data_IF_716471755979
#
_entry.id   IF_716471755979
#
_cell.length_a   1.000
_cell.length_b   1.000
_cell.length_c   1.000
_cell.angle_alpha   90.00
_cell.angle_beta   90.00
_cell.angle_gamma   90.00
#
_symmetry.space_group_name_H-M   'P 1'
#
loop_
_entity.id
_entity.type
_entity.pdbx_description
1 polymer ?
#
# COMPACT_ATOMS: atom_id res chain seq x y z
N UNK A 1 78.95 132.45 -44.22
CA UNK A 1 80.02 132.16 -45.51
C UNK A 1 79.24 130.75 -45.76
N UNK A 2 78.84 129.90 -46.41
CA UNK A 2 78.77 130.59 -48.38
C UNK A 2 77.27 129.99 -49.01
N UNK A 3 76.50 130.64 -49.07
CA UNK A 3 75.66 130.86 -50.71
C UNK A 3 75.57 129.96 -51.06
N UNK A 4 73.73 129.48 -51.73
CA UNK A 4 73.81 128.38 -52.61
C UNK A 4 72.00 128.54 -52.85
N UNK A 5 71.78 130.08 -53.10
CA UNK A 5 70.05 130.07 -52.72
C UNK A 5 69.58 129.64 -54.56
N UNK A 6 68.75 128.75 -54.90
CA UNK A 6 68.63 128.27 -56.09
C UNK A 6 66.81 128.16 -56.14
N UNK A 7 65.75 129.14 -56.71
CA UNK A 7 64.85 129.43 -56.60
C UNK A 7 64.74 129.10 -58.18
N UNK A 8 64.29 127.98 -58.68
CA UNK A 8 63.52 127.60 -60.28
C UNK A 8 63.02 126.65 -60.20
N UNK A 9 61.66 126.31 -60.60
CA UNK A 9 60.45 127.53 -61.25
C UNK A 9 59.21 126.93 -61.38
N UNK A 10 58.20 127.68 -61.21
CA UNK A 10 56.44 127.25 -61.31
C UNK A 10 56.79 127.39 -62.59
N UNK A 11 56.73 125.97 -63.63
CA UNK A 11 56.18 125.72 -64.57
C UNK A 11 54.98 125.09 -64.65
N UNK A 12 53.65 125.63 -65.06
CA UNK A 12 52.43 125.16 -65.35
C UNK A 12 52.38 123.48 -65.75
N UNK A 13 52.84 122.29 -64.76
CA UNK A 13 52.44 121.12 -65.30
C UNK A 13 51.11 121.62 -66.06
N UNK A 14 51.28 120.84 -67.78
CA UNK A 14 50.19 120.92 -68.64
C UNK A 14 49.17 120.46 -67.91
N UNK A 15 47.88 120.73 -67.93
CA UNK A 15 46.34 120.33 -67.58
C UNK A 15 46.21 118.90 -67.97
N UNK A 16 46.84 118.50 -68.93
CA UNK A 16 46.86 116.73 -69.17
C UNK A 16 47.91 115.74 -68.63
N UNK A 17 48.88 116.26 -67.93
CA UNK A 17 49.53 116.00 -67.10
C UNK A 17 49.09 116.09 -65.69
N UNK A 18 48.34 116.84 -64.97
CA UNK A 18 47.92 116.66 -63.77
C UNK A 18 46.74 115.66 -63.69
N UNK A 19 46.07 115.65 -65.13
CA UNK A 19 45.34 114.56 -65.68
C UNK A 19 45.43 113.48 -65.75
N UNK A 20 46.61 112.88 -66.21
CA UNK A 20 47.18 111.71 -66.04
C UNK A 20 47.65 110.70 -64.75
N UNK A 21 48.54 111.91 -63.79
CA UNK A 21 48.49 111.47 -62.87
C UNK A 21 47.59 111.34 -61.93
N UNK A 22 46.41 112.36 -62.00
CA UNK A 22 45.02 112.03 -61.39
C UNK A 22 43.99 110.60 -61.54
N UNK A 23 44.53 110.48 -63.11
CA UNK A 23 43.51 109.28 -63.67
C UNK A 23 44.51 107.68 -63.07
N UNK A 24 45.90 108.07 -62.99
CA UNK A 24 46.82 106.97 -62.48
C UNK A 24 46.48 106.22 -61.19
N UNK A 25 46.21 107.91 -60.18
CA UNK A 25 46.11 107.65 -58.86
C UNK A 25 44.33 106.63 -58.71
N UNK A 26 43.42 107.41 -59.26
CA UNK A 26 42.14 106.90 -59.47
C UNK A 26 41.97 105.40 -59.53
N UNK A 27 42.80 105.08 -60.93
CA UNK A 27 42.43 103.44 -61.32
C UNK A 27 43.22 102.61 -60.37
N UNK A 28 44.90 103.76 -59.41
CA UNK A 28 45.25 102.61 -58.80
C UNK A 28 44.21 102.11 -57.32
N UNK A 29 43.68 103.67 -56.99
CA UNK A 29 42.05 103.18 -55.59
C UNK A 29 41.52 102.71 -56.16
N UNK A 30 40.81 102.07 -57.29
CA UNK A 30 40.04 100.88 -57.61
C UNK A 30 40.01 100.14 -57.94
N UNK A 31 41.89 99.46 -58.07
CA UNK A 31 42.26 98.19 -58.11
C UNK A 31 42.71 98.12 -56.79
N UNK A 32 43.23 98.74 -55.73
CA UNK A 32 43.18 98.45 -54.55
C UNK A 32 41.70 98.07 -54.25
N UNK A 33 40.70 98.27 -54.37
CA UNK A 33 39.38 97.98 -53.81
C UNK A 33 39.02 96.89 -54.36
N UNK A 34 39.02 96.62 -55.70
CA UNK A 34 38.60 95.22 -56.01
C UNK A 34 39.58 93.86 -55.64
N UNK A 35 40.91 94.67 -55.46
CA UNK A 35 42.00 93.67 -54.82
C UNK A 35 41.63 93.28 -53.35
N UNK A 36 40.91 94.29 -52.20
CA UNK A 36 40.45 93.61 -51.52
C UNK A 36 39.29 93.00 -51.08
N UNK A 37 37.97 93.28 -52.18
CA UNK A 37 37.29 92.50 -52.55
C UNK A 37 37.59 91.19 -52.84
N UNK A 38 38.34 91.25 -53.72
CA UNK A 38 38.73 89.24 -54.04
C UNK A 38 39.35 89.06 -52.69
N UNK A 39 40.09 89.47 -52.23
CA UNK A 39 41.06 88.69 -51.58
C UNK A 39 39.96 88.45 -50.08
N UNK A 40 38.64 89.27 -49.91
CA UNK A 40 37.85 88.98 -48.70
C UNK A 40 37.44 87.68 -49.49
N UNK A 41 36.87 88.22 -51.03
CA UNK A 41 36.14 86.72 -51.22
C UNK A 41 36.99 85.42 -51.07
N UNK A 42 38.22 85.27 -51.62
CA UNK A 42 38.81 83.87 -51.47
C UNK A 42 39.16 83.73 -49.81
N UNK A 43 39.17 84.69 -48.80
CA UNK A 43 39.43 83.89 -48.06
C UNK A 43 38.26 83.26 -47.35
N UNK A 44 36.90 84.28 -47.59
CA UNK A 44 35.46 83.77 -47.09
C UNK A 44 35.44 82.09 -47.48
N UNK A 45 35.70 81.98 -49.30
CA UNK A 45 35.95 80.58 -49.51
C UNK A 45 36.58 79.60 -49.35
N UNK A 46 38.24 79.92 -48.49
CA UNK A 46 38.81 78.88 -48.21
C UNK A 46 37.90 78.44 -46.70
N UNK A 47 37.55 79.60 -45.77
CA UNK A 47 37.22 79.58 -44.69
C UNK A 47 35.92 78.27 -45.06
N UNK A 48 35.37 78.86 -45.74
CA UNK A 48 33.79 77.81 -46.32
C UNK A 48 34.59 76.36 -46.39
N UNK A 49 35.56 76.44 -47.17
CA UNK A 49 35.65 74.99 -47.44
C UNK A 49 36.80 74.13 -46.32
N UNK A 50 37.74 75.08 -45.52
CA UNK A 50 37.78 74.47 -44.12
C UNK A 50 36.71 74.11 -43.14
N UNK A 51 35.66 74.51 -42.95
CA UNK A 51 34.22 74.35 -42.90
C UNK A 51 33.98 73.02 -43.12
N UNK A 52 33.75 73.04 -44.33
CA UNK A 52 32.92 72.05 -45.06
C UNK A 52 34.12 70.71 -44.79
N UNK A 53 35.28 70.40 -45.19
CA UNK A 53 36.15 69.76 -45.16
C UNK A 53 36.46 69.17 -43.50
N UNK A 54 35.98 69.86 -42.48
CA UNK A 54 36.05 69.45 -41.10
C UNK A 54 34.86 69.50 -40.64
N UNK A 55 33.13 69.35 -41.73
CA UNK A 55 32.72 68.63 -41.18
C UNK A 55 32.20 67.15 -41.92
N UNK A 56 32.19 67.20 -43.08
CA UNK A 56 33.05 65.69 -44.03
C UNK A 56 33.60 65.12 -43.16
N UNK A 57 34.66 65.30 -42.41
CA UNK A 57 35.59 64.27 -41.93
C UNK A 57 35.00 63.94 -40.57
N UNK A 58 33.94 64.61 -39.53
CA UNK A 58 33.07 64.35 -38.91
C UNK A 58 32.32 63.23 -38.98
N UNK A 59 31.69 63.71 -40.30
CA UNK A 59 30.66 63.24 -40.49
C UNK A 59 31.08 61.98 -40.68
N UNK A 60 31.80 61.90 -41.50
CA UNK A 60 32.68 59.92 -42.04
C UNK A 60 33.14 59.53 -40.71
N UNK A 61 33.27 60.24 -39.69
CA UNK A 61 34.00 59.83 -38.31
C UNK A 61 32.62 59.12 -37.32
N UNK A 62 31.51 59.94 -37.39
CA UNK A 62 30.20 59.31 -36.66
C UNK A 62 30.03 58.60 -37.25
N UNK A 63 29.99 57.96 -38.91
CA UNK A 63 28.74 57.10 -39.70
C UNK A 63 29.77 55.76 -39.57
N UNK A 64 30.88 55.90 -39.25
CA UNK A 64 32.07 55.01 -39.01
C UNK A 64 31.36 54.45 -37.37
N UNK A 65 31.68 55.11 -36.50
CA UNK A 65 31.40 55.10 -35.14
C UNK A 65 29.85 54.09 -35.06
N UNK A 66 28.58 54.91 -35.95
CA UNK A 66 27.43 54.15 -35.65
C UNK A 66 27.58 52.65 -36.18
N UNK A 67 28.43 52.53 -37.43
CA UNK A 67 28.24 51.45 -38.29
C UNK A 67 29.10 50.37 -37.03
N UNK A 68 30.03 50.89 -36.68
CA UNK A 68 30.71 49.86 -35.39
C UNK A 68 29.35 49.19 -34.05
N UNK A 69 28.79 50.42 -33.95
CA UNK A 69 28.07 50.60 -33.14
C UNK A 69 27.03 49.40 -33.22
N UNK A 70 26.17 49.82 -34.28
CA UNK A 70 25.96 48.91 -35.12
C UNK A 70 25.33 47.16 -34.72
N UNK A 71 27.22 47.03 -35.90
CA UNK A 71 27.49 45.51 -35.93
C UNK A 71 28.22 44.87 -34.22
N UNK A 72 28.39 45.74 -33.50
CA UNK A 72 28.60 45.30 -32.02
C UNK A 72 27.05 45.15 -31.14
N UNK A 73 26.18 45.77 -31.69
CA UNK A 73 24.73 45.30 -31.23
C UNK A 73 23.85 44.48 -31.74
N UNK A 74 24.34 44.05 -33.49
CA UNK A 74 23.88 43.00 -33.54
C UNK A 74 24.60 41.81 -33.63
N UNK A 75 25.90 41.50 -33.37
CA UNK A 75 26.60 40.34 -32.80
C UNK A 75 26.36 40.25 -31.31
N UNK A 76 25.56 40.82 -30.27
CA UNK A 76 25.37 41.05 -29.16
C UNK A 76 24.13 40.34 -28.66
N UNK A 77 23.20 40.79 -30.15
CA UNK A 77 21.75 40.51 -29.85
C UNK A 77 21.85 38.79 -30.18
N UNK A 78 22.68 38.91 -31.32
CA UNK A 78 22.49 37.14 -31.71
C UNK A 78 23.45 36.25 -30.52
N UNK A 79 24.26 36.84 -29.71
CA UNK A 79 24.81 35.95 -28.53
C UNK A 79 23.58 35.91 -27.41
N UNK A 80 23.23 36.65 -27.61
CA UNK A 80 21.84 36.65 -26.23
C UNK A 80 20.86 36.12 -26.68
N UNK A 81 20.33 36.12 -28.08
CA UNK A 81 19.53 35.20 -28.56
C UNK A 81 19.98 33.76 -28.32
N UNK A 82 21.31 33.51 -28.98
CA UNK A 82 21.46 31.75 -28.17
C UNK A 82 21.78 31.76 -27.07
N UNK A 83 22.05 32.64 -26.40
CA UNK A 83 22.03 32.09 -25.05
C UNK A 83 20.69 31.77 -24.68
N UNK A 84 19.92 32.83 -24.72
CA UNK A 84 17.89 32.48 -24.27
C UNK A 84 17.88 31.08 -24.88
N UNK A 85 17.71 30.88 -26.09
CA UNK A 85 17.50 29.42 -27.21
C UNK A 85 18.31 28.34 -26.27
N UNK A 86 19.29 28.40 -25.74
CA UNK A 86 19.86 27.32 -24.83
C UNK A 86 19.42 27.02 -23.49
N UNK A 87 19.11 28.00 -22.80
CA UNK A 87 18.15 27.88 -21.44
C UNK A 87 16.92 27.65 -21.74
N UNK A 88 16.26 28.00 -22.66
CA UNK A 88 15.19 27.66 -22.98
C UNK A 88 14.84 25.65 -23.52
N UNK A 89 15.83 25.57 -24.04
CA UNK A 89 16.61 23.84 -24.26
C UNK A 89 16.83 23.23 -23.33
N UNK A 90 17.56 23.44 -22.48
CA UNK A 90 18.24 23.19 -20.95
C UNK A 90 16.51 23.30 -20.13
N UNK A 91 15.79 24.16 -20.18
CA UNK A 91 14.51 24.28 -19.29
C UNK A 91 13.92 22.94 -19.61
N UNK A 92 13.45 22.91 -21.16
CA UNK A 92 12.58 21.90 -21.09
C UNK A 92 12.75 20.48 -21.57
N UNK A 93 14.17 20.66 -21.59
CA UNK A 93 15.53 19.28 -21.21
C UNK A 93 14.77 18.79 -19.58
N UNK A 94 15.26 19.75 -18.87
CA UNK A 94 14.77 19.42 -17.09
C UNK A 94 13.39 19.51 -16.69
N UNK A 95 12.48 19.92 -17.35
CA UNK A 95 11.04 19.41 -17.47
C UNK A 95 10.39 17.90 -17.99
N UNK A 96 11.13 18.07 -18.57
CA UNK A 96 10.87 16.49 -19.20
C UNK A 96 11.47 15.58 -18.44
N UNK A 97 12.65 15.77 -18.27
CA UNK A 97 13.28 14.61 -17.00
C UNK A 97 12.37 14.50 -15.35
N UNK A 98 11.78 15.79 -15.64
CA UNK A 98 11.19 15.60 -14.09
C UNK A 98 9.62 15.01 -14.22
N UNK A 99 9.31 15.47 -15.23
CA UNK A 99 8.20 14.96 -15.48
C UNK A 99 8.25 12.81 -15.84
N UNK A 100 9.23 12.53 -16.28
CA UNK A 100 9.45 11.22 -16.58
C UNK A 100 10.13 10.78 -15.69
N UNK A 101 10.59 11.25 -14.22
CA UNK A 101 10.39 11.12 -13.12
C UNK A 101 9.47 11.13 -11.96
N UNK A 102 8.54 11.82 -12.83
CA UNK A 102 7.30 11.87 -11.84
C UNK A 102 6.55 10.61 -12.25
N UNK A 103 5.97 10.28 -13.26
CA UNK A 103 5.88 9.46 -14.27
C UNK A 103 6.05 8.02 -13.57
N UNK A 104 7.74 7.78 -13.21
CA UNK A 104 8.35 6.98 -12.76
C UNK A 104 7.90 6.45 -11.31
N UNK A 105 7.78 7.67 -10.38
CA UNK A 105 7.43 7.69 -9.08
C UNK A 105 5.77 7.24 -8.83
N UNK A 106 5.39 7.70 -9.77
CA UNK A 106 3.29 7.49 -9.51
C UNK A 106 3.33 5.93 -10.05
N UNK A 107 4.29 4.83 -10.50
CA UNK A 107 3.77 3.37 -11.29
C UNK A 107 4.62 2.85 -10.22
N UNK A 108 5.77 3.33 -9.39
CA UNK A 108 6.29 2.77 -7.94
C UNK A 108 5.13 2.80 -6.97
N UNK A 109 4.51 3.90 -6.67
CA UNK A 109 3.45 3.89 -5.84
C UNK A 109 2.53 3.65 -5.92
N UNK A 110 1.82 3.03 -6.87
CA UNK A 110 0.97 1.99 -7.55
C UNK A 110 1.83 1.17 -7.02
N UNK A 111 2.58 0.56 -7.83
CA UNK A 111 3.16 -1.13 -7.47
C UNK A 111 2.87 -1.31 -6.09
N UNK A 112 3.66 -0.56 -5.32
CA UNK A 112 3.67 -0.15 -3.58
C UNK A 112 2.56 -0.85 -3.23
N UNK A 113 1.38 0.36 -3.41
CA UNK A 113 0.09 -0.02 -2.84
C UNK A 113 -0.43 -0.94 -3.10
N UNK A 114 -0.72 -2.04 -4.21
CA UNK A 114 -1.25 -3.22 -4.87
C UNK A 114 -0.31 -3.79 -4.15
N UNK A 115 1.12 -3.88 -3.89
CA UNK A 115 2.30 -4.85 -3.06
C UNK A 115 1.35 -5.10 -1.70
N UNK A 116 1.11 -3.63 -0.93
CA UNK A 116 0.60 -4.17 0.25
C UNK A 116 -0.71 -4.27 0.34
N UNK A 117 -1.36 -3.87 -0.47
CA UNK A 117 -3.16 -4.41 -0.13
C UNK A 117 -3.04 -5.88 -0.75
N UNK A 118 -1.94 -6.27 -1.74
CA UNK A 118 -2.24 -7.80 -1.58
C UNK A 118 -1.84 -8.69 -0.16
N UNK A 119 -0.36 -8.08 0.19
CA UNK A 119 -0.18 -8.81 1.86
C UNK A 119 -1.33 -8.79 2.65
N UNK A 120 -1.89 -7.26 2.87
CA UNK A 120 -3.24 -7.13 3.79
C UNK A 120 -4.05 -8.28 3.67
N UNK A 121 -4.16 -8.59 2.56
CA UNK A 121 -5.83 -9.49 2.60
C UNK A 121 -5.27 -10.83 2.55
N UNK A 122 -3.97 -11.32 1.96
CA UNK A 122 -3.04 -12.66 2.62
C UNK A 122 -3.03 -12.45 4.38
N UNK A 123 -2.88 -11.85 4.72
CA UNK A 123 -2.83 -11.78 6.53
C UNK A 123 -4.11 -11.96 6.89
N UNK A 124 -4.92 -11.68 6.30
CA UNK A 124 -6.65 -11.71 6.43
C UNK A 124 -7.14 -12.90 6.42
N UNK A 125 -6.26 -13.62 5.63
CA UNK A 125 -6.67 -15.24 4.81
C UNK A 125 -6.21 -15.74 6.18
N UNK A 126 -4.77 -15.51 6.09
CA UNK A 126 -3.98 -16.41 7.04
C UNK A 126 -4.57 -16.63 8.81
N UNK A 127 -5.01 -15.50 9.16
CA UNK A 127 -6.10 -15.33 10.56
C UNK A 127 -7.38 -15.30 10.37
N UNK A 128 -8.12 -15.56 9.44
CA UNK A 128 -9.34 -16.67 9.41
C UNK A 128 -8.94 -17.95 9.49
N UNK A 129 -7.81 -18.62 8.47
CA UNK A 129 -7.91 -19.65 8.85
C UNK A 129 -7.25 -20.16 9.97
N UNK A 130 -6.22 -19.66 10.61
CA UNK A 130 -5.82 -19.98 11.66
C UNK A 130 -7.19 -19.93 12.97
N UNK A 131 -8.22 -18.95 12.51
CA UNK A 131 -9.18 -19.16 13.28
C UNK A 131 -9.96 -20.06 13.44
N UNK A 132 -10.22 -20.62 11.94
CA UNK A 132 -11.11 -21.92 11.83
C UNK A 132 -10.14 -23.33 12.05
N UNK A 133 -8.80 -23.33 11.79
CA UNK A 133 -7.84 -24.18 12.52
C UNK A 133 -8.41 -24.57 14.33
N UNK A 134 -8.53 -23.32 14.78
CA UNK A 134 -8.56 -23.60 16.51
C UNK A 134 -9.98 -24.01 16.42
N UNK A 135 -10.68 -23.52 15.91
CA UNK A 135 -12.68 -23.86 16.33
C UNK A 135 -12.57 -25.24 15.98
N UNK A 136 -12.15 -25.49 14.77
CA UNK A 136 -11.83 -27.37 14.64
C UNK A 136 -11.19 -28.06 15.57
N UNK A 137 -9.53 -27.57 16.07
CA UNK A 137 -9.86 -28.51 17.08
C UNK A 137 -10.37 -28.36 18.15
N UNK A 138 -10.72 -27.03 18.73
CA UNK A 138 -11.43 -26.99 20.21
C UNK A 138 -13.02 -28.03 19.71
N UNK A 139 -13.61 -28.02 18.55
CA UNK A 139 -14.28 -28.81 18.07
C UNK A 139 -13.75 -30.71 18.52
N UNK A 140 -12.83 -31.10 17.84
CA UNK A 140 -12.10 -32.33 17.76
C UNK A 140 -12.08 -32.89 19.45
N UNK A 141 -11.57 -31.77 20.19
CA UNK A 141 -10.82 -32.04 21.66
C UNK A 141 -12.27 -32.07 22.17
N UNK A 142 -14.06 -31.47 22.12
CA UNK A 142 -14.87 -32.26 22.47
C UNK A 142 -15.70 -33.01 22.34
N UNK A 143 -15.41 -33.57 20.99
CA UNK A 143 -15.36 -34.67 20.35
C UNK A 143 -14.50 -35.87 20.96
N UNK A 144 -13.68 -36.01 20.78
CA UNK A 144 -12.45 -37.08 21.70
C UNK A 144 -12.90 -37.13 22.90
N UNK A 145 -13.27 -35.72 24.08
CA UNK A 145 -13.58 -36.01 25.46
C UNK A 145 -15.08 -37.18 25.23
N UNK A 146 -15.52 -36.57 24.63
CA UNK A 146 -17.29 -37.42 24.60
C UNK A 146 -17.01 -38.45 24.03
N UNK A 147 -16.53 -39.16 23.21
CA UNK A 147 -15.74 -40.42 22.62
C UNK A 147 -15.28 -41.52 23.88
N UNK A 148 -14.04 -40.70 24.66
CA UNK A 148 -13.80 -41.50 26.05
C UNK A 148 -14.39 -41.30 26.90
N UNK A 149 -15.30 -40.75 27.51
CA UNK A 149 -16.16 -41.31 27.99
C UNK A 149 -17.81 -42.53 27.96
N UNK A 150 -17.81 -42.17 26.97
CA UNK A 150 -18.51 -43.76 26.19
C UNK A 150 -17.87 -45.03 26.12
N UNK A 151 -16.77 -44.56 25.40
CA UNK A 151 -15.83 -45.65 25.68
C UNK A 151 -15.63 -46.36 27.36
N UNK A 152 -15.32 -45.19 27.83
CA UNK A 152 -14.97 -45.84 29.32
C UNK A 152 -16.28 -46.15 30.13
N UNK A 153 -17.69 -45.58 29.57
CA UNK A 153 -19.35 -45.86 30.45
C UNK A 153 -19.41 -47.86 29.86
N UNK A 154 -18.72 -47.98 28.09
CA UNK A 154 -19.04 -49.06 27.49
C UNK A 154 -18.08 -50.19 28.40
N UNK A 155 -17.23 -49.87 28.43
CA UNK A 155 -16.03 -50.46 29.15
C UNK A 155 -16.68 -50.90 30.50
N UNK A 156 -17.32 -50.00 31.61
CA UNK A 156 -17.75 -50.85 32.85
C UNK A 156 -19.05 -51.61 32.65
N UNK A 157 -20.22 -51.10 32.16
CA UNK A 157 -21.20 -52.35 31.51
C UNK A 157 -20.58 -53.47 31.29
N UNK A 158 -19.34 -53.61 30.04
CA UNK A 158 -18.97 -54.69 29.66
C UNK A 158 -18.16 -55.52 31.35
N UNK A 159 -17.83 -55.11 31.98
CA UNK A 159 -16.95 -55.48 33.68
C UNK A 159 -18.04 -55.90 34.03
N UNK A 160 -18.93 -55.09 34.31
CA UNK A 160 -20.14 -55.46 35.57
C UNK A 160 -21.35 -56.82 34.35
N UNK A 161 -21.26 -56.70 33.42
CA UNK A 161 -21.72 -57.97 32.34
C UNK A 161 -20.75 -59.25 32.79
N UNK A 162 -19.16 -59.17 32.43
CA UNK A 162 -18.50 -60.29 32.61
C UNK A 162 -18.61 -60.37 33.96
N UNK A 163 -18.66 -59.78 34.95
CA UNK A 163 -18.76 -60.43 36.50
C UNK A 163 -20.39 -61.39 36.77
N UNK A 164 -20.85 -60.58 36.17
CA UNK A 164 -22.43 -61.25 36.12
C UNK A 164 -21.85 -62.91 35.69
N UNK A 165 -21.69 -62.95 34.86
CA UNK A 165 -21.46 -64.54 33.76
C UNK A 165 -20.60 -65.31 34.58
N UNK A 166 -19.81 -64.52 35.08
CA UNK A 166 -18.44 -65.27 36.04
C UNK A 166 -19.44 -65.87 37.34
N UNK A 167 -19.85 -65.18 38.32
CA UNK A 167 -20.56 -65.17 39.19
C UNK A 167 -21.91 -66.27 39.02
N UNK A 168 -22.39 -66.42 38.47
CA UNK A 168 -23.68 -67.45 37.26
C UNK A 168 -22.49 -68.61 36.97
N UNK A 169 -22.09 -68.95 36.14
CA UNK A 169 -20.62 -70.13 36.46
C UNK A 169 -19.99 -70.60 37.10
N UNK A 170 -20.08 -69.68 38.22
CA UNK A 170 -19.82 -70.02 39.70
C UNK A 170 -20.46 -71.08 40.28
N UNK A 171 -22.28 -70.21 40.38
CA UNK A 171 -23.20 -70.69 41.00
C UNK A 171 -23.72 -71.91 40.30
N UNK A 172 -23.39 -71.94 38.82
CA UNK A 172 -24.07 -73.37 37.77
C UNK A 172 -23.01 -74.34 38.24
N UNK A 173 -21.39 -73.85 38.41
CA UNK A 173 -20.80 -74.82 38.88
C UNK A 173 -20.86 -75.95 40.20
N UNK A 174 -21.52 -74.87 41.15
CA UNK A 174 -21.68 -74.91 42.70
C UNK A 174 -22.80 -76.23 42.47
N UNK A 175 -23.97 -75.65 41.51
CA UNK A 175 -25.00 -76.51 41.37
C UNK A 175 -25.08 -77.78 40.94
N UNK A 176 -23.75 -78.29 40.01
CA UNK A 176 -23.48 -79.42 38.95
C UNK A 176 -22.73 -80.14 40.05
N UNK A 177 -22.05 -79.45 41.07
CA UNK A 177 -21.07 -80.32 42.10
C UNK A 177 -22.69 -80.84 43.30
N UNK A 178 -23.53 -79.92 43.52
CA UNK A 178 -24.25 -80.43 44.54
C UNK A 178 -25.35 -81.72 43.84
N UNK A 179 -25.46 -81.51 42.83
CA UNK A 179 -26.43 -82.39 42.05
C UNK A 179 -25.99 -83.88 41.88
N UNK A 180 -24.05 -84.06 41.71
CA UNK A 180 -23.24 -84.86 41.46
C UNK A 180 -23.51 -85.60 43.02
N UNK A 181 -23.46 -84.93 44.06
CA UNK A 181 -23.50 -85.62 45.24
C UNK A 181 -24.79 -85.98 45.45
N UNK A 182 -25.70 -85.74 45.18
CA UNK A 182 -27.18 -85.87 45.58
C UNK A 182 -27.14 -87.24 44.55
N UNK A 183 -26.77 -86.79 43.50
CA UNK A 183 -26.72 -88.77 42.58
C UNK A 183 -26.21 -89.64 43.09
N UNK A 184 -24.51 -89.79 43.53
CA UNK A 184 -24.28 -90.28 44.71
C UNK A 184 -24.58 -91.41 45.94
N UNK A 185 -25.03 -89.94 46.68
CA UNK A 185 -25.94 -90.65 47.67
C UNK A 185 -27.45 -91.21 47.57
N UNK A 186 -27.83 -90.88 46.08
CA UNK A 186 -28.74 -91.86 45.83
C UNK A 186 -28.62 -93.10 45.66
N UNK A 187 -27.49 -93.06 44.64
CA UNK A 187 -27.27 -94.12 44.40
C UNK A 187 -26.23 -95.12 45.62
N UNK A 188 -25.85 -94.54 46.55
CA UNK A 188 -25.66 -95.51 47.64
C UNK A 188 -26.81 -96.04 48.34
N UNK A 189 -27.69 -95.38 48.85
CA UNK A 189 -28.99 -95.71 49.19
C UNK A 189 -29.70 -96.68 48.80
N UNK A 190 -29.56 -96.28 47.22
CA UNK A 190 -30.02 -97.63 46.50
C UNK A 190 -29.73 -99.01 46.55
N UNK A 191 -28.33 -99.05 46.69
CA UNK A 191 -27.49 -99.99 47.04
C UNK A 191 -27.83 -100.74 48.12
N UNK A 192 -27.76 -99.91 49.55
CA UNK A 192 -28.17 -100.35 50.98
C UNK A 192 -29.87 -100.49 50.70
N UNK A 193 -31.05 -100.16 50.09
CA UNK A 193 -32.28 -100.55 49.93
C UNK A 193 -32.12 -102.19 49.41
N UNK A 194 -31.41 -102.20 47.93
CA UNK A 194 -31.59 -103.77 47.51
C UNK A 194 -30.89 -104.66 48.23
N UNK A 195 -29.97 -104.34 49.08
CA UNK A 195 -29.09 -105.45 50.37
C UNK A 195 -30.11 -105.67 51.22
N UNK A 196 -30.52 -104.97 51.49
CA UNK A 196 -32.02 -105.43 52.72
C UNK A 196 -33.28 -106.25 52.17
N UNK A 197 -32.86 -106.56 50.50
CA UNK A 197 -33.99 -107.21 49.89
C UNK A 197 -35.10 -106.15 49.65
N UNK A 198 -35.83 -104.53 50.13
CA UNK A 198 -36.48 -103.96 49.26
C UNK A 198 -36.43 -103.52 48.33
N UNK A 199 -37.19 -103.25 47.73
CA UNK A 199 -37.93 -103.10 46.14
C UNK A 199 -37.07 -101.71 45.74
N UNK A 200 -36.46 -101.00 44.82
CA UNK A 200 -35.25 -100.09 44.56
C UNK A 200 -36.91 -99.61 43.60
N UNK A 201 -37.51 -99.62 43.21
CA UNK A 201 -38.36 -99.23 41.99
C UNK A 201 -39.38 -97.98 42.72
N UNK A 202 -39.34 -97.05 42.48
CA UNK A 202 -40.27 -95.81 43.36
C UNK A 202 -41.95 -95.90 42.98
N UNK A 203 -42.12 -96.68 41.83
CA UNK A 203 -43.56 -97.41 41.57
C UNK A 203 -44.01 -98.38 42.61
N UNK A 204 -42.97 -98.88 43.39
CA UNK A 204 -43.24 -100.02 44.14
C UNK A 204 -43.97 -99.70 45.29
N UNK A 205 -42.97 -98.43 45.84
CA UNK A 205 -42.67 -97.85 46.92
C UNK A 205 -43.87 -97.15 47.20
N UNK A 206 -44.28 -96.29 45.82
CA UNK A 206 -45.33 -95.16 45.83
C UNK A 206 -46.91 -95.97 46.59
N UNK A 207 -47.32 -97.32 46.43
CA UNK A 207 -48.16 -97.99 46.98
C UNK A 207 -48.44 -98.26 48.50
N UNK A 208 -47.06 -97.98 49.15
CA UNK A 208 -46.97 -98.23 50.31
C UNK A 208 -46.90 -97.01 51.16
N UNK A 209 -46.94 -96.16 50.50
CA UNK A 209 -46.66 -94.21 51.26
C UNK A 209 -48.96 -94.83 52.39
N UNK A 210 -48.33 -95.05 53.46
CA UNK A 210 -49.88 -94.60 54.39
C UNK A 210 -50.16 -92.80 54.17
N UNK A 211 -51.20 -92.33 53.83
CA UNK A 211 -51.38 -90.84 53.62
C UNK A 211 -51.13 -90.24 54.43
N UNK A 212 -50.33 -89.00 53.92
CA UNK A 212 -49.90 -87.69 54.75
C UNK A 212 -50.69 -88.01 55.72
N UNK A 213 -50.38 -87.34 57.33
CA UNK A 213 -50.82 -87.49 58.64
C UNK A 213 -51.90 -86.02 57.89
N UNK A 214 -52.79 -85.81 58.19
CA UNK A 214 -54.09 -84.86 57.56
C UNK A 214 -53.24 -83.53 58.86
N UNK A 215 -52.35 -82.72 58.23
CA UNK A 215 -51.63 -81.60 58.39
C UNK A 215 -53.16 -80.29 58.46
N UNK A 216 -53.68 -80.34 59.65
CA UNK A 216 -54.79 -79.38 60.12
C UNK A 216 -53.76 -78.31 59.59
N UNK A 217 -54.24 -77.39 58.46
CA UNK A 217 -53.66 -75.75 58.46
C UNK A 217 -53.70 -75.20 60.10
N UNK A 218 -52.86 -75.04 60.97
CA UNK A 218 -53.01 -73.97 61.84
C UNK A 218 -52.54 -72.88 61.15
N UNK A 219 -52.74 -71.70 60.78
CA UNK A 219 -52.53 -70.50 59.74
C UNK A 219 -52.20 -69.96 61.05
N UNK A 220 -50.98 -69.47 61.45
CA UNK A 220 -50.28 -68.61 62.45
C UNK A 220 -49.60 -67.61 61.49
N UNK A 221 -50.47 -67.04 61.78
CA UNK A 221 -49.88 -65.59 61.06
C UNK A 221 -50.45 -65.50 59.16
N UNK A 222 -51.55 -64.77 58.68
CA UNK A 222 -51.36 -63.92 57.27
C UNK A 222 -50.75 -63.21 57.53
N UNK A 223 -49.63 -62.46 56.82
CA UNK A 223 -48.66 -61.05 56.98
C UNK A 223 -49.48 -60.63 55.42
N UNK A 224 -50.76 -60.31 55.42
CA UNK A 224 -51.23 -59.35 54.34
C UNK A 224 -50.33 -58.38 54.01
N UNK A 225 -49.46 -58.82 52.83
CA UNK A 225 -49.12 -57.45 52.33
C UNK A 225 -50.07 -56.64 51.47
N UNK A 226 -50.74 -56.23 51.94
CA UNK A 226 -51.70 -54.87 51.20
C UNK A 226 -50.37 -54.30 50.07
N UNK A 227 -50.34 -54.13 49.31
CA UNK A 227 -49.10 -53.30 47.96
C UNK A 227 -50.40 -52.76 47.76
N UNK A 228 -49.95 -51.26 48.55
CA UNK A 228 -51.32 -50.02 48.49
C UNK A 228 -50.30 -49.68 46.72
N UNK A 229 -51.61 -49.39 46.08
CA UNK A 229 -51.07 -48.58 44.49
C UNK A 229 -50.30 -47.27 45.25
N UNK A 230 -49.00 -47.46 44.19
CA UNK A 230 -48.61 -46.15 43.98
C UNK A 230 -48.57 -45.42 43.26
N UNK A 231 -50.15 -44.66 43.56
CA UNK A 231 -50.68 -43.41 42.79
C UNK A 231 -49.64 -42.26 43.01
N UNK A 232 -48.93 -42.00 41.82
CA UNK A 232 -48.31 -41.12 41.44
C UNK A 232 -48.39 -40.20 40.26
N UNK A 233 -48.25 -39.16 40.44
CA UNK A 233 -49.88 -38.36 39.17
C UNK A 233 -48.99 -38.26 37.72
N UNK A 234 -50.02 -38.07 37.17
CA UNK A 234 -50.24 -37.42 35.55
C UNK A 234 -50.04 -36.42 35.71
N UNK A 235 -48.80 -35.83 35.15
CA UNK A 235 -48.89 -34.34 34.77
C UNK A 235 -48.39 -34.52 33.29
N UNK A 236 -49.72 -34.44 32.59
CA UNK A 236 -50.20 -34.21 31.35
C UNK A 236 -50.08 -32.67 31.67
N UNK A 237 -49.15 -31.59 30.69
CA UNK A 237 -48.94 -30.14 30.37
C UNK A 237 -48.19 -30.36 29.27
N UNK A 238 -48.99 -30.50 27.94
CA UNK A 238 -48.76 -30.15 26.87
C UNK A 238 -48.78 -28.28 27.32
N UNK A 239 -47.45 -27.60 26.17
CA UNK A 239 -48.15 -26.50 25.48
C UNK A 239 -46.88 -25.76 24.95
N UNK A 240 -47.39 -25.75 23.65
CA UNK A 240 -46.48 -24.95 22.54
C UNK A 240 -45.79 -23.94 23.11
N UNK A 241 -44.54 -23.47 22.06
CA UNK A 241 -44.16 -22.25 21.82
C UNK A 241 -42.86 -22.44 21.19
N UNK A 242 -42.62 -22.24 19.61
CA UNK A 242 -42.58 -21.07 18.71
C UNK A 242 -40.65 -20.35 18.95
N UNK A 243 -40.17 -20.22 18.50
CA UNK A 243 -39.13 -19.27 18.20
C UNK A 243 -37.96 -19.20 18.99
N UNK A 244 -36.52 -19.57 18.44
CA UNK A 244 -35.47 -18.93 18.36
C UNK A 244 -34.62 -19.48 16.85
#
# INVERSE_FOLDING_TARGET
>A
MIVGRERLGGRDMSFLGKLLVGLQLFLSVVFLIFAGAVFSTQKNWKAAKETADSNYTKLDADKKQVEEAFAAHKTRADIDLKNEQQRAANAEGQVKLLKDQVDAADKELVAAKTERDEQRELAKVSVEEARQRREEALLQRGINNDLQKLLNEKNERLQASEDVNFNLKVAEKSLLDKHAKVLAELALYLKIIAANGLSTDPQSVAGLQTPPPAVSPKVTSFRSTVRKPRIGPRSFSEISSWSM
#
